data_IF_442871746612
#
_entry.id   IF_442871746612
#
_cell.length_a   1.000
_cell.length_b   1.000
_cell.length_c   1.000
_cell.angle_alpha   90.00
_cell.angle_beta   90.00
_cell.angle_gamma   90.00
#
_symmetry.space_group_name_H-M   'P 1'
#
loop_
_entity.id
_entity.type
_entity.pdbx_description
1 polymer ?
#
# COMPACT_ATOMS: atom_id res chain seq x y z
N UNK A 1 -9.12 -13.27 -1.41
CA UNK A 1 -7.59 -13.79 -2.49
C UNK A 1 -6.78 -13.00 -2.11
N UNK A 2 -5.72 -13.93 -2.35
CA UNK A 2 -3.94 -13.96 -1.77
C UNK A 2 -3.36 -12.83 -2.71
N UNK A 3 -3.18 -11.78 -1.35
CA UNK A 3 -2.48 -10.42 -2.27
C UNK A 3 -0.63 -10.81 -2.70
N UNK A 4 -0.73 -11.95 -2.61
CA UNK A 4 0.65 -12.57 -2.77
C UNK A 4 1.17 -12.50 -4.26
N UNK A 5 0.23 -12.75 -4.97
CA UNK A 5 0.55 -13.01 -6.51
C UNK A 5 0.89 -11.80 -7.57
N UNK A 6 0.01 -10.61 -6.80
CA UNK A 6 0.45 -9.66 -7.82
C UNK A 6 2.12 -8.90 -7.25
N UNK A 7 2.56 -8.06 -8.30
CA UNK A 7 3.84 -7.64 -7.69
C UNK A 7 4.13 -6.20 -8.69
N UNK A 8 4.08 -5.20 -7.87
CA UNK A 8 4.38 -3.76 -8.25
C UNK A 8 5.81 -3.85 -9.09
N UNK A 9 5.66 -3.41 -10.36
CA UNK A 9 6.34 -2.76 -11.41
C UNK A 9 7.03 -1.70 -10.58
N UNK A 10 8.60 -1.10 -11.53
CA UNK A 10 9.27 -0.18 -10.69
C UNK A 10 8.09 0.98 -11.27
N UNK A 11 7.45 1.06 -12.67
CA UNK A 11 6.54 2.49 -12.93
C UNK A 11 5.84 2.50 -12.07
N UNK A 12 4.81 1.51 -11.83
CA UNK A 12 3.86 1.50 -10.83
C UNK A 12 4.28 2.09 -9.46
N UNK A 13 5.71 1.47 -8.66
CA UNK A 13 6.23 1.97 -7.65
C UNK A 13 6.44 3.51 -7.71
N UNK A 14 6.71 4.17 -8.61
CA UNK A 14 7.58 5.27 -8.99
C UNK A 14 6.48 5.67 -9.47
N UNK A 15 5.02 5.71 -9.74
CA UNK A 15 3.38 6.11 -9.53
C UNK A 15 2.96 6.39 -8.10
N UNK A 16 3.38 5.19 -7.29
CA UNK A 16 2.97 5.31 -5.99
C UNK A 16 3.92 6.23 -5.16
N UNK A 17 5.18 6.54 -5.55
CA UNK A 17 5.78 7.65 -4.92
C UNK A 17 5.10 8.81 -5.15
N UNK A 18 5.10 9.09 -6.23
CA UNK A 18 4.43 10.64 -6.82
C UNK A 18 3.45 10.55 -6.29
N UNK A 19 1.99 10.14 -6.14
CA UNK A 19 0.91 10.21 -6.02
C UNK A 19 1.00 10.69 -4.01
N UNK A 20 2.21 9.66 -3.48
CA UNK A 20 1.85 10.04 -1.86
C UNK A 20 2.83 11.26 -1.61
N UNK A 21 3.91 11.41 -2.43
CA UNK A 21 4.51 12.84 -2.05
C UNK A 21 3.70 14.00 -2.48
N UNK A 22 2.82 14.03 -3.63
CA UNK A 22 1.84 15.12 -3.79
C UNK A 22 0.34 14.98 -3.06
N UNK A 23 0.23 14.15 -2.32
CA UNK A 23 -0.90 13.79 -1.48
C UNK A 23 -1.31 14.54 -0.37
N UNK A 24 -2.08 15.60 0.08
CA UNK A 24 -2.72 16.65 0.80
C UNK A 24 -3.42 16.28 1.71
N UNK A 25 -4.32 14.95 1.06
CA UNK A 25 -5.54 14.25 2.13
C UNK A 25 -4.17 13.30 2.69
N UNK A 26 -4.01 12.95 4.12
CA UNK A 26 -3.74 12.47 5.02
C UNK A 26 -4.21 10.53 5.24
N UNK A 27 -5.79 10.99 4.56
CA UNK A 27 -6.13 9.01 4.40
C UNK A 27 -5.76 8.34 3.16
N UNK A 28 -5.72 8.96 2.56
CA UNK A 28 -5.20 8.66 0.98
C UNK A 28 -3.37 8.37 0.72
N UNK A 29 -2.82 9.23 1.88
CA UNK A 29 -1.51 9.21 1.62
C UNK A 29 -1.00 8.32 2.53
N UNK A 30 -1.53 7.71 3.61
CA UNK A 30 -1.37 6.53 4.23
C UNK A 30 -1.95 5.28 3.57
N UNK A 31 -2.99 5.37 2.28
CA UNK A 31 -2.89 4.53 1.58
C UNK A 31 -1.41 3.93 0.74
N UNK A 32 -0.77 5.13 -0.08
CA UNK A 32 0.09 5.03 -1.22
C UNK A 32 1.38 4.76 -0.13
N UNK A 33 1.37 4.91 1.13
CA UNK A 33 2.21 4.39 2.40
C UNK A 33 2.44 3.16 2.40
N UNK A 34 1.03 2.28 2.60
CA UNK A 34 0.42 0.87 2.56
C UNK A 34 1.14 -0.07 1.72
N UNK A 35 0.49 0.78 0.31
CA UNK A 35 0.96 -0.32 -1.37
C UNK A 35 2.16 0.09 -1.50
N UNK A 36 3.12 0.82 -0.91
CA UNK A 36 4.77 0.94 -0.91
C UNK A 36 5.29 0.13 -0.22
N UNK A 37 4.69 0.30 0.80
CA UNK A 37 5.00 -1.28 1.50
C UNK A 37 4.96 -2.68 1.28
N UNK A 38 4.02 -3.09 0.87
CA UNK A 38 3.60 -3.83 -0.38
C UNK A 38 4.94 -4.48 -0.81
N UNK A 39 4.81 -3.16 -2.15
CA UNK A 39 6.12 -3.69 -3.00
C UNK A 39 7.30 -3.94 -2.32
N UNK A 40 7.58 -3.47 -0.70
CA UNK A 40 8.57 -3.77 -0.51
C UNK A 40 8.96 -5.06 0.10
N UNK A 41 7.45 -5.68 -0.30
CA UNK A 41 7.49 -7.23 0.39
C UNK A 41 7.59 -7.37 2.28
N UNK A 42 7.22 -5.71 2.70
CA UNK A 42 6.67 -6.34 3.77
C UNK A 42 5.20 -7.06 4.38
N UNK A 43 5.46 -7.51 5.45
CA UNK A 43 4.25 -8.64 5.68
C UNK A 43 3.14 -7.90 6.02
N UNK A 44 2.19 -8.43 5.60
CA UNK A 44 0.49 -7.71 5.54
C UNK A 44 -0.06 -7.53 7.12
N UNK A 45 0.80 -8.22 8.31
CA UNK A 45 0.61 -7.89 9.27
C UNK A 45 1.16 -6.76 10.21
N UNK A 46 2.08 -6.83 9.73
CA UNK A 46 3.24 -5.98 9.93
C UNK A 46 3.26 -4.22 9.24
N UNK A 47 2.32 -4.08 8.12
CA UNK A 47 1.50 -3.07 7.60
C UNK A 47 0.45 -2.79 8.18
N UNK A 48 -0.37 -3.73 8.72
CA UNK A 48 -1.31 -3.68 9.20
C UNK A 48 -1.32 -2.69 10.71
N UNK A 49 -0.08 -3.35 11.20
CA UNK A 49 0.07 -2.60 12.92
C UNK A 49 0.73 -1.31 12.89
N UNK A 50 1.25 -1.25 11.73
CA UNK A 50 2.02 0.15 11.47
C UNK A 50 1.00 1.31 10.92
N UNK A 51 -0.07 0.96 9.96
CA UNK A 51 -1.15 1.87 9.56
C UNK A 51 -1.98 2.14 10.21
N UNK A 52 -2.19 1.09 11.21
CA UNK A 52 -3.43 1.37 12.46
C UNK A 52 -5.02 0.62 11.53
N UNK A 53 -4.86 -0.34 10.61
CA UNK A 53 -5.70 -0.49 10.22
C UNK A 53 -5.90 -2.29 9.84
N UNK A 54 -7.34 -2.84 9.40
CA UNK A 54 -7.28 -4.34 9.73
C UNK A 54 -6.43 -4.86 8.32
N UNK A 55 -5.57 -6.01 8.37
CA UNK A 55 -5.21 -6.73 7.43
C UNK A 55 -6.15 -6.49 5.88
N UNK A 56 -7.37 -6.42 6.02
CA UNK A 56 -8.74 -7.19 5.29
C UNK A 56 -8.58 -5.44 4.46
N UNK A 57 -8.42 -4.62 5.38
CA UNK A 57 -8.50 -3.22 4.83
C UNK A 57 -7.38 -3.26 3.47
N UNK A 58 -5.98 -3.15 4.31
CA UNK A 58 -5.34 -2.90 3.64
C UNK A 58 -5.17 -3.65 2.10
N UNK A 59 -5.49 -5.31 2.00
CA UNK A 59 -5.94 -6.21 1.04
C UNK A 59 -6.63 -5.37 -0.06
N UNK A 60 -8.20 -5.07 0.38
CA UNK A 60 -9.32 -4.04 -0.11
C UNK A 60 -8.10 -2.69 -0.65
N UNK A 61 -7.25 -2.13 -0.28
CA UNK A 61 -6.56 -0.90 -0.97
C UNK A 61 -5.83 -1.35 -2.34
N UNK A 62 -5.29 -2.98 -2.83
CA UNK A 62 -4.66 -3.50 -3.86
C UNK A 62 -5.47 -4.13 -4.80
N UNK A 63 -6.97 -4.26 -4.25
CA UNK A 63 -7.74 -4.59 -5.18
C UNK A 63 -8.59 -3.53 -5.62
N UNK A 64 -8.84 -2.39 -5.33
CA UNK A 64 -9.74 -1.55 -5.89
C UNK A 64 -8.87 -0.34 -6.71
#
# INVERSE_FOLDING_TARGET
MDVSEYKFDDAEIQKLHDHRDNQPDVRLKLRFIALLMLAENVDLKTIASIIGKSAKTIENYHHQ
#
